data_IF_848482964602
#
_entry.id   IF_848482964602
#
_cell.length_a   1.000
_cell.length_b   1.000
_cell.length_c   1.000
_cell.angle_alpha   90.00
_cell.angle_beta   90.00
_cell.angle_gamma   90.00
#
_symmetry.space_group_name_H-M   'P 1'
#
loop_
_entity.id
_entity.type
_entity.pdbx_description
1 polymer ?
#
# COMPACT_ATOMS: atom_id res chain seq x y z
N UNK A 1 -18.19 20.58 0.68
CA UNK A 1 -17.46 20.28 -0.01
C UNK A 1 -16.81 18.91 1.38
N UNK A 2 -16.05 19.06 1.69
CA UNK A 2 -15.09 18.60 2.71
C UNK A 2 -15.59 17.82 3.48
N UNK A 3 -17.38 18.57 4.39
CA UNK A 3 -17.82 17.41 5.20
C UNK A 3 -18.23 15.97 4.51
N UNK A 4 -18.61 16.11 3.17
CA UNK A 4 -18.91 15.14 3.04
C UNK A 4 -17.74 14.17 2.33
N UNK A 5 -16.73 14.48 2.06
CA UNK A 5 -15.68 13.66 1.37
C UNK A 5 -15.52 12.88 3.15
N UNK A 6 -15.46 13.58 3.87
CA UNK A 6 -15.34 13.13 5.30
C UNK A 6 -16.18 12.41 5.79
N UNK A 7 -16.99 12.43 5.54
CA UNK A 7 -18.51 11.08 5.97
C UNK A 7 -17.93 9.96 4.69
N UNK A 8 -17.74 10.17 3.39
CA UNK A 8 -17.58 8.96 2.74
C UNK A 8 -16.39 8.33 2.98
N UNK A 9 -15.01 8.80 3.50
CA UNK A 9 -14.23 8.07 4.29
C UNK A 9 -14.80 7.37 5.44
N UNK A 10 -14.94 8.07 6.38
CA UNK A 10 -14.74 7.20 7.55
C UNK A 10 -16.18 6.00 7.12
N UNK A 11 -17.17 6.33 6.32
CA UNK A 11 -17.46 5.28 5.94
C UNK A 11 -17.04 3.72 5.37
N UNK A 12 -16.09 3.99 4.39
CA UNK A 12 -15.24 3.05 3.57
C UNK A 12 -13.87 2.67 4.66
N UNK A 13 -13.44 3.61 5.64
CA UNK A 13 -13.15 2.85 7.02
C UNK A 13 -13.54 1.88 7.82
N UNK A 14 -14.76 2.12 7.98
CA UNK A 14 -15.66 1.56 8.83
C UNK A 14 -15.65 0.18 8.06
N UNK A 15 -16.23 0.06 6.42
CA UNK A 15 -16.81 -1.31 5.64
C UNK A 15 -15.38 -2.14 5.81
N UNK A 16 -14.43 -1.99 6.08
CA UNK A 16 -13.14 -2.63 6.16
C UNK A 16 -12.36 -2.54 7.42
N UNK A 17 -13.41 -2.20 8.90
CA UNK A 17 -12.47 -2.30 9.85
C UNK A 17 -12.75 -3.64 10.42
N UNK A 18 -13.56 -4.37 10.10
CA UNK A 18 -13.51 -5.84 10.57
C UNK A 18 -12.42 -6.75 10.24
N UNK A 19 -11.91 -6.57 9.22
CA UNK A 19 -10.73 -7.07 8.59
C UNK A 19 -9.09 -6.43 9.15
N UNK A 20 -9.31 -5.14 9.02
CA UNK A 20 -7.51 -4.88 10.52
C UNK A 20 -7.91 -5.32 12.04
N UNK A 21 -9.34 -5.90 12.29
CA UNK A 21 -9.30 -6.17 13.77
C UNK A 21 -8.72 -7.91 13.35
N UNK A 22 -9.38 -8.72 12.33
CA UNK A 22 -8.27 -10.08 12.46
C UNK A 22 -7.04 -9.39 12.26
N UNK A 23 -5.94 -8.69 11.07
CA UNK A 23 -4.74 -8.39 11.00
C UNK A 23 -4.28 -8.13 12.78
N UNK A 24 -5.04 -7.13 13.60
CA UNK A 24 -4.17 -6.96 14.75
C UNK A 24 -4.16 -7.96 15.43
N UNK A 25 -5.42 -9.02 15.55
CA UNK A 25 -5.60 -10.04 16.50
C UNK A 25 -4.34 -10.92 16.17
N UNK A 26 -4.20 -11.08 14.83
CA UNK A 26 -2.86 -12.03 14.20
C UNK A 26 -1.48 -11.52 14.95
N UNK A 27 -1.22 -10.18 14.89
CA UNK A 27 -0.02 -9.13 14.55
C UNK A 27 -0.12 -9.58 16.45
N UNK A 28 -1.04 -9.26 17.50
CA UNK A 28 -1.01 -9.91 18.69
C UNK A 28 -0.52 -11.37 19.41
N UNK A 29 -0.76 -11.83 18.66
CA UNK A 29 -0.40 -13.53 18.61
C UNK A 29 0.94 -13.71 18.38
N UNK A 30 1.62 -13.43 17.05
CA UNK A 30 3.00 -13.55 17.14
C UNK A 30 3.61 -12.31 17.93
N UNK A 31 3.03 -11.31 18.92
CA UNK A 31 3.88 -10.87 19.62
C UNK A 31 4.08 -11.77 21.24
N UNK A 32 2.68 -12.17 21.32
CA UNK A 32 2.80 -12.99 22.13
C UNK A 32 4.17 -14.39 22.43
N UNK A 33 3.94 -14.74 21.18
CA UNK A 33 5.35 -15.94 20.71
C UNK A 33 6.56 -15.05 21.17
N UNK A 34 6.68 -14.11 20.56
CA UNK A 34 7.74 -13.32 20.76
C UNK A 34 8.08 -13.30 22.25
N UNK A 35 7.44 -12.59 23.16
CA UNK A 35 7.31 -12.60 24.25
C UNK A 35 7.46 -13.72 25.22
N UNK A 36 6.97 -14.60 24.99
CA UNK A 36 7.11 -16.04 25.52
C UNK A 36 8.73 -16.17 25.07
N UNK A 37 9.02 -16.65 24.01
CA UNK A 37 10.90 -16.68 23.86
C UNK A 37 11.19 -15.77 24.41
N UNK A 38 11.54 -14.55 24.50
CA UNK A 38 12.16 -13.75 25.10
C UNK A 38 12.53 -14.01 26.75
N UNK A 39 10.73 -14.40 27.30
CA UNK A 39 10.93 -14.59 28.95
C UNK A 39 11.54 -15.99 29.33
N UNK A 40 11.51 -16.66 28.33
CA UNK A 40 12.11 -18.54 28.53
C UNK A 40 13.14 -18.44 27.77
N UNK A 41 13.93 -17.18 27.77
CA UNK A 41 15.53 -17.03 26.79
C UNK A 41 15.61 -18.49 26.12
N UNK A 42 14.88 -18.69 25.02
CA UNK A 42 14.46 -18.94 23.67
C UNK A 42 14.87 -18.56 22.58
N UNK A 43 15.61 -18.51 22.03
CA UNK A 43 16.69 -17.59 20.81
C UNK A 43 15.94 -18.17 20.13
N UNK A 44 15.51 -19.55 19.76
CA UNK A 44 15.26 -20.16 18.73
C UNK A 44 13.62 -19.79 18.33
N UNK A 45 12.56 -19.63 19.02
CA UNK A 45 11.37 -18.87 19.36
C UNK A 45 11.38 -17.51 19.14
N UNK A 46 12.25 -16.87 19.74
CA UNK A 46 12.40 -15.56 19.22
C UNK A 46 12.90 -15.65 17.80
N UNK A 47 13.30 -16.22 17.43
CA UNK A 47 13.42 -15.95 15.69
C UNK A 47 12.67 -16.62 14.89
N UNK A 48 12.06 -17.46 15.47
CA UNK A 48 10.72 -17.68 14.61
C UNK A 48 9.32 -17.15 14.48
N UNK A 49 9.62 -16.21 15.92
CA UNK A 49 8.48 -15.19 15.95
C UNK A 49 8.24 -14.25 15.50
N UNK A 50 10.01 -13.27 14.95
CA UNK A 50 10.30 -12.22 14.58
C UNK A 50 10.36 -12.81 12.58
N UNK A 51 10.52 -14.06 12.65
CA UNK A 51 10.60 -14.37 11.00
C UNK A 51 8.85 -14.28 10.33
N UNK A 52 7.80 -14.79 11.79
CA UNK A 52 6.63 -15.23 11.30
C UNK A 52 6.31 -13.81 11.19
N UNK A 53 6.36 -12.76 11.76
CA UNK A 53 5.60 -11.09 12.16
C UNK A 53 5.95 -10.70 10.87
N UNK A 54 7.46 -10.47 10.25
CA UNK A 54 7.73 -10.00 9.04
C UNK A 54 7.41 -10.56 7.94
N UNK A 55 7.29 -11.64 7.95
CA UNK A 55 6.39 -12.45 6.62
C UNK A 55 4.98 -11.82 6.60
N UNK A 56 3.82 -12.15 8.03
CA UNK A 56 2.77 -11.72 8.23
C UNK A 56 2.77 -10.15 7.90
N UNK A 57 3.70 -9.16 8.13
CA UNK A 57 3.72 -7.69 8.16
C UNK A 57 3.46 -7.46 6.60
N UNK A 58 4.18 -8.26 5.49
CA UNK A 58 4.65 -8.45 4.46
C UNK A 58 3.08 -8.26 3.36
N UNK A 59 2.50 -9.37 4.31
CA UNK A 59 1.21 -10.20 4.09
C UNK A 59 -0.27 -9.63 3.78
N UNK A 60 0.40 -8.57 5.69
CA UNK A 60 -1.17 -7.98 5.94
C UNK A 60 -1.02 -6.90 5.06
N UNK A 61 0.16 -6.04 4.71
CA UNK A 61 0.21 -5.13 3.76
C UNK A 61 -0.65 -5.61 2.26
N UNK A 62 -0.15 -6.36 1.72
CA UNK A 62 -0.72 -6.55 0.23
C UNK A 62 -2.17 -7.07 0.58
N UNK A 63 -2.79 -7.72 1.87
CA UNK A 63 -4.27 -7.66 2.36
C UNK A 63 -4.87 -6.43 1.80
N UNK A 64 -4.44 -5.69 2.74
CA UNK A 64 -4.99 -4.17 3.12
C UNK A 64 -5.42 -3.66 1.56
N UNK A 65 -4.23 -3.93 0.52
CA UNK A 65 -4.34 -2.63 -1.18
C UNK A 65 -5.39 -3.38 -0.96
N UNK A 66 -5.15 -5.16 -1.74
CA UNK A 66 -5.98 -6.22 -2.14
C UNK A 66 -7.23 -5.72 -1.76
N UNK A 67 -7.71 -5.86 -0.26
CA UNK A 67 -9.08 -5.35 0.16
C UNK A 67 -9.48 -4.46 -0.50
N UNK A 68 -8.97 -3.22 -0.59
CA UNK A 68 -9.22 -1.90 -1.28
C UNK A 68 -9.63 -1.90 -2.74
N UNK A 69 -9.29 -2.82 -3.22
CA UNK A 69 -9.58 -3.26 -4.84
C UNK A 69 -10.31 -3.85 -5.29
N UNK A 70 -10.18 -4.88 -4.28
CA UNK A 70 -11.57 -5.74 -4.14
C UNK A 70 -12.93 -5.12 -3.86
N UNK A 71 -12.78 -4.48 -2.91
CA UNK A 71 -14.29 -3.57 -2.74
C UNK A 71 -14.74 -2.56 -3.36
N UNK A 72 -13.90 -1.84 -4.41
CA UNK A 72 -14.13 -1.09 -5.48
C UNK A 72 -14.39 -2.15 -6.64
N UNK A 73 -14.38 -3.19 -6.76
CA UNK A 73 -14.42 -3.89 -7.62
C UNK A 73 -16.20 -4.51 -7.29
N UNK A 74 -16.23 -4.78 -5.51
CA UNK A 74 -17.70 -4.94 -5.16
C UNK A 74 -19.11 -3.90 -5.87
N UNK A 75 -18.36 -2.92 -5.42
CA UNK A 75 -19.39 -1.72 -5.56
C UNK A 75 -19.92 -1.22 -6.92
N UNK A 76 -19.27 -1.77 -7.85
CA UNK A 76 -19.21 -1.86 -9.54
C UNK A 76 -20.33 -2.94 -10.13
N UNK A 77 -20.40 -3.59 -8.97
CA UNK A 77 -20.72 -5.30 -9.62
C UNK A 77 -21.88 -5.27 -8.64
N UNK A 78 -22.38 -4.93 -7.36
CA UNK A 78 -23.60 -5.48 -6.46
C UNK A 78 -24.45 -4.16 -7.10
N UNK A 79 -25.49 -4.19 -6.66
CA UNK A 79 -27.01 -3.54 -7.50
C UNK A 79 -27.00 -2.86 -6.20
N UNK A 80 -26.93 -2.80 -5.03
CA UNK A 80 -27.38 -2.10 -3.55
C UNK A 80 -26.01 -1.09 -3.66
N UNK A 81 -24.86 -1.74 -3.88
CA UNK A 81 -23.88 -0.49 -3.58
C UNK A 81 -23.65 0.28 -5.18
N UNK A 82 -24.41 0.19 -6.53
CA UNK A 82 -24.40 0.73 -6.97
C UNK A 82 -24.83 2.05 -6.83
N UNK A 83 -25.93 1.91 -5.94
CA UNK A 83 -26.33 3.47 -5.00
C UNK A 83 -25.80 4.55 -4.36
N UNK A 84 -24.73 3.88 -4.35
CA UNK A 84 -23.37 5.23 -3.63
C UNK A 84 -23.23 5.95 -5.37
N UNK A 85 -23.12 5.18 -6.18
CA UNK A 85 -22.88 6.35 -7.62
C UNK A 85 -24.43 7.18 -8.00
N UNK A 86 -25.74 6.87 -7.53
CA UNK A 86 -26.87 7.09 -7.46
C UNK A 86 -26.93 8.48 -6.07
N UNK A 87 -25.92 8.81 -5.15
CA UNK A 87 -26.44 10.15 -4.52
C UNK A 87 -25.92 11.35 -5.13
N UNK A 88 -25.76 12.61 -4.37
CA UNK A 88 -25.80 13.77 -5.02
C UNK A 88 -24.54 14.18 -5.09
N UNK A 89 -23.56 13.11 -4.55
CA UNK A 89 -22.41 13.27 -4.36
C UNK A 89 -21.50 13.33 -5.97
N UNK A 90 -20.26 13.82 -6.23
CA UNK A 90 -19.69 13.55 -7.58
C UNK A 90 -19.46 12.48 -7.63
N UNK A 91 -19.02 11.60 -8.47
CA UNK A 91 -17.98 10.55 -8.62
C UNK A 91 -16.67 10.54 -8.20
N UNK A 92 -15.99 12.19 -8.48
CA UNK A 92 -14.42 12.82 -8.06
C UNK A 92 -14.52 12.56 -6.72
N UNK A 93 -15.53 12.96 -5.87
CA UNK A 93 -15.20 12.56 -4.37
C UNK A 93 -15.74 11.69 -3.60
N UNK A 94 -16.31 10.32 -4.58
CA UNK A 94 -16.66 9.13 -4.17
C UNK A 94 -14.86 8.21 -4.41
N UNK A 95 -14.35 8.26 -5.41
CA UNK A 95 -13.30 7.99 -5.75
C UNK A 95 -11.93 8.70 -5.52
N UNK A 96 -12.27 9.81 -4.41
CA UNK A 96 -11.14 10.33 -3.90
C UNK A 96 -11.43 9.96 -2.59
N UNK A 97 -12.32 9.89 -1.70
CA UNK A 97 -12.89 9.12 -0.47
C UNK A 97 -12.04 7.94 -0.60
N UNK A 98 -12.29 6.79 -1.67
CA UNK A 98 -11.49 5.39 -1.76
C UNK A 98 -10.35 5.73 -1.73
N UNK A 99 -9.49 6.37 -2.11
CA UNK A 99 -8.76 6.62 -2.71
C UNK A 99 -7.44 7.11 -1.24
N UNK A 100 -7.95 7.78 -0.72
CA UNK A 100 -7.27 8.54 0.64
C UNK A 100 -7.71 7.33 1.35
N UNK A 101 -8.82 7.12 1.73
CA UNK A 101 -9.06 5.76 2.78
C UNK A 101 -8.33 4.96 2.70
N UNK A 102 -7.81 4.24 1.33
CA UNK A 102 -6.84 3.53 1.11
C UNK A 102 -5.18 3.34 1.48
N UNK A 103 -4.90 4.63 1.17
CA UNK A 103 -3.97 5.42 1.59
C UNK A 103 -3.64 6.09 3.17
N UNK A 104 -4.41 6.22 3.93
CA UNK A 104 -4.58 5.94 5.19
C UNK A 104 -4.13 4.93 6.09
N UNK A 105 -5.52 3.53 5.41
CA UNK A 105 -5.32 2.57 6.23
C UNK A 105 -3.75 1.91 5.72
N UNK A 106 -3.27 2.35 4.57
CA UNK A 106 -1.85 1.42 4.18
C UNK A 106 -1.09 1.87 5.47
N UNK A 107 -0.58 3.56 5.61
CA UNK A 107 -0.09 4.01 6.52
C UNK A 107 -0.50 4.29 8.17
N UNK A 108 -1.06 4.24 8.52
CA UNK A 108 -1.65 3.53 9.78
C UNK A 108 -1.04 2.62 9.88
N UNK A 109 -1.38 1.32 9.00
CA UNK A 109 -1.01 -0.51 9.14
C UNK A 109 0.59 -0.43 9.36
N UNK A 110 1.01 0.43 8.06
CA UNK A 110 2.82 0.28 8.34
C UNK A 110 3.34 1.14 9.47
N UNK A 111 2.66 2.04 10.23
CA UNK A 111 3.49 2.76 10.74
C UNK A 111 3.07 2.30 12.08
N UNK A 112 1.74 1.12 12.79
CA UNK A 112 1.17 0.25 13.50
C UNK A 112 2.58 -0.28 13.72
N UNK A 113 2.87 -1.66 12.31
CA UNK A 113 4.07 -2.49 12.10
C UNK A 113 4.98 -1.82 12.36
N UNK A 114 5.47 -0.81 11.81
CA UNK A 114 6.80 -0.13 12.22
C UNK A 114 7.18 -0.56 13.86
N UNK A 115 6.06 0.24 14.83
CA UNK A 115 6.01 0.74 15.87
C UNK A 115 6.33 -0.86 16.61
N UNK A 116 5.81 -1.83 16.19
CA UNK A 116 5.68 -3.14 16.40
C UNK A 116 7.15 -3.65 16.35
N UNK A 117 7.77 -3.54 15.22
CA UNK A 117 9.33 -3.72 14.90
C UNK A 117 10.36 -3.30 15.67
N UNK A 118 10.08 -1.63 16.08
CA UNK A 118 11.14 -1.03 16.89
C UNK A 118 11.04 -1.22 18.21
N UNK A 119 9.79 -1.91 18.65
CA UNK A 119 9.62 -2.21 20.11
C UNK A 119 10.24 -3.46 20.39
N UNK A 120 10.13 -4.71 19.64
CA UNK A 120 10.60 -5.36 19.53
C UNK A 120 12.08 -5.76 20.01
N UNK A 121 12.97 -4.52 18.69
CA UNK A 121 13.96 -4.71 18.73
C UNK A 121 14.66 -3.70 19.82
N UNK A 122 13.87 -2.79 20.56
CA UNK A 122 14.42 -2.01 21.32
C UNK A 122 14.33 -3.21 23.03
N UNK A 123 13.54 -3.84 22.90
CA UNK A 123 13.47 -4.69 24.22
C UNK A 123 14.78 -6.16 24.01
N UNK A 124 14.95 -6.47 22.57
CA UNK A 124 15.98 -7.20 22.33
C UNK A 124 17.26 -6.91 22.70
N UNK A 125 17.59 -5.39 22.48
CA UNK A 125 18.82 -4.78 22.27
C UNK A 125 19.00 -4.57 24.23
N UNK A 126 17.89 -4.07 25.12
CA UNK A 126 18.37 -4.25 26.23
C UNK A 126 18.35 -5.34 27.33
N UNK A 127 18.68 -6.16 26.26
CA UNK A 127 18.41 -7.70 26.89
C UNK A 127 20.04 -8.32 26.07
N UNK A 128 20.30 -7.65 25.15
CA UNK A 128 21.81 -8.70 24.64
C UNK A 128 22.62 -8.18 23.93
N UNK A 129 21.83 -6.94 23.82
CA UNK A 129 24.16 -5.95 23.38
C UNK A 129 23.79 -4.51 23.32
N UNK A 130 24.84 -4.20 23.22
CA UNK A 130 24.73 -2.35 23.24
C UNK A 130 24.60 -1.79 21.98
N UNK A 131 24.06 -0.94 22.39
CA UNK A 131 23.54 0.33 20.81
C UNK A 131 24.72 0.00 19.93
N UNK A 132 25.75 0.23 20.27
CA UNK A 132 26.91 0.06 18.99
C UNK A 132 26.74 -0.98 18.10
N UNK A 133 26.93 -1.93 18.65
CA UNK A 133 26.69 -2.93 18.02
C UNK A 133 25.59 -3.05 17.14
N UNK A 134 24.58 -2.90 17.44
CA UNK A 134 23.53 -3.17 16.24
C UNK A 134 23.63 -2.35 15.45
N UNK A 135 23.68 -0.68 15.44
CA UNK A 135 24.08 0.41 14.58
C UNK A 135 24.81 -0.13 13.76
N UNK A 136 26.18 -0.84 14.10
CA UNK A 136 27.21 -1.49 13.43
C UNK A 136 26.59 -2.85 12.62
N UNK A 137 26.13 -3.56 12.69
CA UNK A 137 25.68 -4.88 12.20
C UNK A 137 24.62 -4.01 11.19
N UNK A 138 23.44 -4.09 11.57
CA UNK A 138 22.83 -2.63 10.63
C UNK A 138 23.27 -2.08 9.46
N UNK A 139 24.09 -1.59 9.49
CA UNK A 139 25.14 -0.64 8.77
C UNK A 139 25.94 -1.86 7.99
N UNK A 140 26.37 -2.86 8.10
CA UNK A 140 27.31 -3.43 7.50
C UNK A 140 25.94 -4.39 7.02
N UNK A 141 25.44 -5.32 7.31
CA UNK A 141 23.99 -5.57 6.24
C UNK A 141 23.88 -4.98 5.21
N UNK A 142 23.23 -3.47 5.60
CA UNK A 142 22.52 -2.87 4.30
C UNK A 142 23.79 -2.36 3.07
N UNK A 143 24.70 -2.24 3.75
CA UNK A 143 25.83 -1.78 3.01
C UNK A 143 26.58 -3.01 2.41
N UNK A 144 26.55 -4.18 2.41
CA UNK A 144 26.79 -5.53 2.32
C UNK A 144 25.82 -6.04 1.02
N UNK A 145 24.26 -5.81 1.55
CA UNK A 145 23.34 -6.25 0.36
C UNK A 145 22.82 -4.93 -0.65
N UNK A 146 22.85 -3.68 -0.07
CA UNK A 146 22.71 -2.67 -1.14
C UNK A 146 23.39 -1.38 -1.53
N UNK A 147 24.97 -1.64 -0.93
CA UNK A 147 25.97 -0.69 -1.18
C UNK A 147 25.40 0.85 -1.00
N UNK A 148 24.66 0.93 -0.37
CA UNK A 148 23.96 2.65 0.45
C UNK A 148 24.22 2.48 1.89
N UNK A 149 24.84 3.83 1.74
CA UNK A 149 24.87 4.57 2.90
C UNK A 149 23.84 4.91 3.41
N UNK A 150 23.32 4.34 4.69
CA UNK A 150 22.14 4.38 5.40
C UNK A 150 22.17 6.43 5.94
N UNK A 151 21.57 7.28 5.19
CA UNK A 151 21.50 8.73 5.64
C UNK A 151 19.68 8.70 5.78
N UNK A 152 19.82 9.03 6.76
CA UNK A 152 18.32 9.44 7.63
C UNK A 152 16.99 9.78 6.29
N UNK A 153 17.62 10.49 5.67
CA UNK A 153 16.92 11.48 4.39
C UNK A 153 16.86 9.74 3.17
N UNK A 154 17.56 9.71 3.20
CA UNK A 154 17.52 8.00 1.98
C UNK A 154 16.20 7.23 2.84
N UNK A 155 15.98 6.98 3.54
CA UNK A 155 15.63 6.41 4.74
C UNK A 155 14.04 6.46 4.73
N UNK A 156 13.74 8.27 4.44
CA UNK A 156 12.57 8.79 4.39
C UNK A 156 12.18 8.34 2.85
N UNK A 157 12.54 9.17 2.34
CA UNK A 157 12.60 8.92 0.71
C UNK A 157 12.58 7.25 0.22
N UNK A 158 12.81 6.36 0.56
CA UNK A 158 12.48 5.29 0.55
C UNK A 158 10.86 4.97 0.93
N UNK A 159 10.76 5.31 2.28
CA UNK A 159 9.53 4.68 2.84
C UNK A 159 8.46 5.22 2.08
N UNK A 160 8.86 6.89 1.73
CA UNK A 160 7.72 7.86 0.96
C UNK A 160 7.80 7.15 -0.69
N UNK A 161 8.50 6.42 -1.57
CA UNK A 161 8.44 5.95 -2.74
C UNK A 161 7.64 4.54 -2.54
N UNK A 162 7.44 3.84 -1.61
CA UNK A 162 6.69 2.99 -1.32
C UNK A 162 5.44 3.25 -1.86
N UNK A 163 5.28 3.98 -0.07
CA UNK A 163 3.76 4.22 -0.19
C UNK A 163 3.20 5.21 -1.15
N UNK A 164 4.12 6.00 -1.78
CA UNK A 164 3.07 6.55 -3.12
C UNK A 164 3.06 5.58 -4.64
N UNK A 165 4.17 4.54 -4.13
CA UNK A 165 3.63 3.42 -5.38
C UNK A 165 2.66 2.67 -5.27
N UNK A 166 2.13 2.61 -3.36
CA UNK A 166 1.06 1.55 -3.27
C UNK A 166 -0.29 2.23 -3.87
N UNK A 167 0.11 3.47 -3.61
CA UNK A 167 -1.15 4.43 -3.75
C UNK A 167 -1.46 4.74 -5.39
N UNK A 168 -0.49 4.56 -6.03
CA UNK A 168 -0.69 4.29 -7.47
C UNK A 168 -1.11 2.84 -8.05
N UNK A 169 -0.86 1.42 -7.90
CA UNK A 169 -0.97 0.38 -7.64
C UNK A 169 -2.42 0.72 -7.19
N UNK A 170 -2.68 0.57 -6.51
CA UNK A 170 -4.35 1.13 -5.98
C UNK A 170 -5.21 2.09 -7.15
N UNK A 171 -4.80 2.73 -7.66
CA UNK A 171 -5.78 3.95 -8.67
C UNK A 171 -5.44 3.41 -10.20
N UNK A 172 -4.33 2.40 -10.23
CA UNK A 172 -4.34 1.75 -11.56
C UNK A 172 -5.32 1.00 -11.48
N UNK A 173 -5.06 0.26 -10.31
CA UNK A 173 -6.42 -1.07 -10.41
C UNK A 173 -7.59 -0.36 -10.34
N UNK A 174 -7.71 0.46 -9.79
CA UNK A 174 -9.73 1.27 -9.86
C UNK A 174 -9.97 2.10 -11.00
N UNK A 175 -8.98 2.18 -12.28
CA UNK A 175 -8.85 2.63 -13.83
C UNK A 175 -9.29 1.32 -14.50
N UNK A 176 -7.98 0.20 -14.12
CA UNK A 176 -8.36 -1.24 -14.89
C UNK A 176 -9.52 -1.86 -14.63
N UNK A 177 -10.52 -1.38 -13.45
CA UNK A 177 -11.49 -2.22 -12.97
C UNK A 177 -12.75 -1.27 -14.00
N UNK A 178 -12.39 -0.05 -13.65
CA UNK A 178 -13.53 0.86 -14.68
C UNK A 178 -13.79 0.65 -15.93
N UNK A 179 -12.48 0.94 -16.62
CA UNK A 179 -12.05 0.45 -18.01
C UNK A 179 -12.92 -0.95 -18.43
N UNK A 180 -12.48 -1.99 -17.95
CA UNK A 180 -13.27 -3.35 -17.60
C UNK A 180 -14.61 -3.29 -17.88
N UNK A 181 -15.32 -2.30 -17.02
CA UNK A 181 -16.87 -2.10 -16.73
C UNK A 181 -17.30 -1.44 -17.90
N UNK A 182 -16.47 -0.67 -18.18
CA UNK A 182 -17.09 0.35 -19.37
C UNK A 182 -17.32 -0.21 -20.89
N UNK A 183 -16.27 -0.98 -21.35
CA UNK A 183 -16.07 -1.39 -22.57
C UNK A 183 -16.87 -3.26 -22.35
N UNK A 184 -17.17 -3.88 -21.19
CA UNK A 184 -17.24 -5.03 -21.32
C UNK A 184 -18.52 -5.08 -20.06
N UNK A 185 -19.57 -4.04 -20.49
CA UNK A 185 -20.37 -4.17 -19.48
C UNK A 185 -21.87 -5.83 -19.06
N UNK A 186 -21.85 -5.89 -20.45
CA UNK A 186 -21.92 -7.47 -20.17
C UNK A 186 -21.65 -9.12 -20.55
N UNK A 187 -20.28 -8.74 -20.66
CA UNK A 187 -19.57 -10.07 -20.80
C UNK A 187 -19.56 -11.02 -19.48
N UNK A 188 -19.73 -11.95 -19.71
CA UNK A 188 -19.10 -12.85 -18.38
C UNK A 188 -17.45 -12.84 -18.81
N UNK A 189 -16.26 -12.71 -17.29
CA UNK A 189 -15.24 -12.25 -17.38
C UNK A 189 -14.29 -11.10 -17.36
N UNK A 190 -15.47 -10.35 -17.41
CA UNK A 190 -15.10 -8.88 -16.65
C UNK A 190 -13.57 -8.45 -15.59
N UNK A 191 -13.88 -9.81 -14.54
CA UNK A 191 -12.78 -9.84 -13.83
C UNK A 191 -11.44 -9.81 -14.26
N UNK A 192 -11.34 -10.99 -15.23
CA UNK A 192 -9.85 -11.59 -15.63
C UNK A 192 -9.41 -10.23 -16.29
N UNK A 193 -9.98 -9.74 -17.57
CA UNK A 193 -9.73 -8.79 -18.09
C UNK A 193 -9.27 -7.31 -17.67
N UNK A 194 -9.70 -6.76 -16.52
CA UNK A 194 -9.40 -6.12 -15.93
C UNK A 194 -8.01 -6.28 -15.66
N UNK A 195 -7.76 -7.81 -14.60
CA UNK A 195 -6.49 -8.08 -14.18
C UNK A 195 -5.27 -7.97 -15.41
N UNK A 196 -5.95 -8.41 -16.51
CA UNK A 196 -4.97 -8.35 -17.75
C UNK A 196 -4.44 -6.87 -18.02
N UNK A 197 -5.54 -6.02 -18.17
CA UNK A 197 -5.11 -4.63 -18.13
C UNK A 197 -4.68 -3.69 -16.82
N UNK A 198 -4.96 -4.53 -16.02
CA UNK A 198 -4.14 -3.82 -14.60
C UNK A 198 -2.42 -4.00 -15.09
N UNK A 199 -2.19 -5.24 -15.29
CA UNK A 199 -0.90 -5.85 -15.77
C UNK A 199 0.00 -4.88 -16.74
N UNK A 200 -0.96 -5.28 -17.83
CA UNK A 200 -0.32 -4.48 -19.02
C UNK A 200 -0.06 -2.64 -18.10
N UNK A 201 -0.96 -2.09 -17.79
CA UNK A 201 -0.53 -0.31 -17.33
C UNK A 201 0.39 -0.54 -16.52
N UNK A 202 0.94 -1.77 -15.25
CA UNK A 202 2.03 -1.41 -14.76
C UNK A 202 3.13 -1.80 -15.39
N UNK A 203 3.20 -2.77 -16.47
CA UNK A 203 4.76 -3.06 -17.05
C UNK A 203 4.90 -1.60 -18.05
N UNK A 204 3.70 -1.33 -18.39
CA UNK A 204 4.05 -0.01 -19.24
C UNK A 204 4.46 1.25 -18.73
N UNK A 205 4.00 1.45 -17.06
CA UNK A 205 3.94 2.36 -16.45
C UNK A 205 5.54 2.11 -15.88
N UNK A 206 6.10 0.92 -15.27
CA UNK A 206 7.40 0.89 -15.14
C UNK A 206 8.34 1.36 -16.33
N UNK A 207 8.18 0.48 -17.53
CA UNK A 207 9.07 0.79 -19.03
C UNK A 207 9.20 2.88 -19.01
N UNK A 208 7.98 3.21 -18.37
CA UNK A 208 7.81 4.46 -18.76
C UNK A 208 9.06 5.49 -17.61
N UNK A 209 9.10 4.60 -16.45
CA UNK A 209 9.62 5.34 -15.77
C UNK A 209 11.13 4.96 -15.38
N UNK A 210 11.50 3.46 -15.96
CA UNK A 210 13.02 3.63 -16.69
C UNK A 210 13.25 4.59 -17.92
N UNK A 211 12.23 4.57 -18.21
CA UNK A 211 12.67 5.42 -19.78
C UNK A 211 13.10 6.92 -19.22
N UNK A 212 12.25 7.69 -18.87
CA UNK A 212 12.62 8.83 -18.08
C UNK A 212 13.53 8.78 -16.98
N UNK A 213 14.09 8.21 -16.12
CA UNK A 213 15.35 7.95 -15.51
C UNK A 213 16.36 7.87 -16.44
N UNK A 214 16.41 6.92 -17.36
CA UNK A 214 17.57 7.16 -18.04
C UNK A 214 17.40 8.37 -19.31
N UNK A 215 16.92 9.31 -19.94
CA UNK A 215 16.90 10.36 -20.48
C UNK A 215 17.33 11.44 -19.56
N UNK A 216 16.93 10.98 -18.38
CA UNK A 216 17.19 11.89 -17.38
C UNK A 216 18.85 11.66 -17.00
N UNK A 217 19.90 10.76 -17.63
CA UNK A 217 21.00 10.51 -17.29
C UNK A 217 21.38 9.99 -16.05
N UNK A 218 19.81 9.38 -15.32
CA UNK A 218 19.71 8.81 -13.83
C UNK A 218 20.50 7.56 -14.04
N UNK A 219 21.37 6.86 -13.78
CA UNK A 219 21.77 5.53 -14.15
C UNK A 219 22.30 4.87 -12.45
N UNK A 220 21.93 5.52 -11.31
CA UNK A 220 22.21 5.04 -10.28
C UNK A 220 21.23 4.88 -8.99
N UNK A 221 20.60 4.28 -8.28
CA UNK A 221 19.49 4.61 -7.29
C UNK A 221 20.44 5.60 -6.30
N UNK A 222 20.11 6.69 -6.36
CA UNK A 222 20.62 7.39 -5.42
C UNK A 222 18.76 8.83 -5.19
N UNK A 223 19.35 9.79 -4.22
CA UNK A 223 18.11 10.68 -3.60
C UNK A 223 17.47 11.16 -4.88
N UNK A 224 18.06 11.37 -5.97
CA UNK A 224 17.71 12.29 -7.37
C UNK A 224 16.70 11.21 -7.97
N UNK A 225 17.08 10.03 -7.87
CA UNK A 225 16.26 8.71 -8.75
C UNK A 225 14.71 8.38 -8.03
N UNK A 226 15.07 8.20 -6.33
CA UNK A 226 13.97 8.52 -5.92
C UNK A 226 12.95 9.86 -5.67
N UNK A 227 13.65 10.99 -5.76
CA UNK A 227 12.78 11.64 -5.95
C UNK A 227 11.78 11.86 -7.01
N UNK A 228 12.69 11.46 -7.98
CA UNK A 228 11.93 11.59 -9.61
C UNK A 228 11.39 10.67 -9.93
N UNK A 229 10.82 8.87 -8.73
CA UNK A 229 10.53 8.56 -9.02
C UNK A 229 9.22 8.55 -8.04
N UNK A 230 9.12 9.63 -7.04
CA UNK A 230 7.95 10.02 -6.48
C UNK A 230 7.31 11.13 -7.33
N UNK A 231 7.83 11.58 -7.70
CA UNK A 231 7.10 13.15 -8.65
C UNK A 231 6.06 12.02 -9.80
N UNK A 232 7.37 11.65 -10.42
CA UNK A 232 6.66 10.53 -11.52
C UNK A 232 5.50 9.76 -10.97
N UNK A 233 5.54 8.75 -10.12
CA UNK A 233 4.14 8.28 -9.23
C UNK A 233 3.04 9.05 -8.66
N UNK A 234 3.31 10.08 -8.23
CA UNK A 234 2.45 11.25 -8.17
C UNK A 234 1.48 11.88 -9.47
N UNK A 235 2.37 12.31 -10.66
CA UNK A 235 1.37 12.18 -11.61
C UNK A 235 0.70 11.63 -12.78
N UNK A 236 1.14 10.09 -12.19
CA UNK A 236 0.51 8.66 -13.00
C UNK A 236 -0.79 8.72 -11.78
N UNK A 237 -0.56 8.59 -10.19
CA UNK A 237 -1.77 8.40 -9.75
C UNK A 237 -3.10 9.52 -10.12
N UNK A 238 -2.71 11.20 -10.04
CA UNK A 238 -3.44 11.95 -10.53
C UNK A 238 -4.30 11.59 -11.63
N UNK A 239 -3.20 11.58 -13.19
CA UNK A 239 -4.00 10.81 -14.08
C UNK A 239 -4.71 10.04 -14.54
N UNK A 240 -4.57 8.84 -12.79
CA UNK A 240 -5.26 7.87 -13.11
C UNK A 240 -6.68 7.75 -12.09
N UNK A 241 -6.62 8.62 -11.23
CA UNK A 241 -7.58 9.24 -10.80
C UNK A 241 -8.75 10.10 -11.95
N UNK A 242 -7.90 11.15 -12.28
CA UNK A 242 -8.98 11.87 -12.77
C UNK A 242 -9.52 11.07 -14.12
N UNK A 243 -9.15 10.17 -14.55
CA UNK A 243 -9.49 9.59 -16.33
C UNK A 243 -10.62 8.56 -14.97
N UNK A 244 -10.23 7.73 -14.04
CA UNK A 244 -11.48 6.84 -13.52
C UNK A 244 -12.85 7.33 -13.26
N UNK A 245 -12.84 8.63 -12.25
CA UNK A 245 -13.52 9.57 -12.21
C UNK A 245 -14.76 10.26 -12.99
N UNK A 246 -14.07 10.46 -14.30
CA UNK A 246 -14.31 10.89 -15.61
C UNK A 246 -15.51 9.94 -16.30
N UNK A 247 -14.87 8.17 -15.95
CA UNK A 247 -15.11 7.53 -16.88
C UNK A 247 -16.38 6.84 -16.17
N UNK A 248 -16.65 7.24 -14.47
CA UNK A 248 -17.47 6.72 -14.16
C UNK A 248 -18.92 7.44 -14.34
N UNK A 249 -18.46 8.68 -14.58
CA UNK A 249 -19.43 9.81 -14.34
C UNK A 249 -19.92 9.61 -15.94
N UNK A 250 -19.15 9.81 -16.85
CA UNK A 250 -19.69 9.90 -18.70
C UNK A 250 -20.29 8.65 -19.11
N UNK A 251 -19.58 7.46 -18.71
CA UNK A 251 -19.38 6.08 -19.85
C UNK A 251 -20.00 4.84 -18.69
N UNK A 252 -20.29 5.23 -17.85
CA UNK A 252 -20.82 3.61 -16.90
C UNK A 252 -22.54 4.33 -17.04
N UNK A 253 -23.06 4.16 -17.53
CA UNK A 253 -24.86 4.16 -17.47
C UNK A 253 -25.00 3.78 -16.51
N UNK A 254 -25.72 4.47 -16.11
CA UNK A 254 -26.15 4.02 -14.40
C UNK A 254 -27.86 3.72 -14.52
#
# INVERSE_FOLDING_TARGET
MEEIMLKLMKYELRKQAFSKLIILAIALLGEIMFFTGFIMDKSETIGLALGLLSLFTVGALFFIAFESIMTFQSDLKQKHSYMLFLTPNTTYSIIGAKVISSALQIMLSGLAFALLFIMDGAVLLAKYSSLNEINRALKEFVNLQFNINLDYKYLVLVILVILVTWITIITLSYLSITLSATFLADKRGKSFISFVIFFIMIISIGKLEDFLLFALGINAINDTSLIVGILFHVVVTIIAYITTAWMLDKKVSV
#
